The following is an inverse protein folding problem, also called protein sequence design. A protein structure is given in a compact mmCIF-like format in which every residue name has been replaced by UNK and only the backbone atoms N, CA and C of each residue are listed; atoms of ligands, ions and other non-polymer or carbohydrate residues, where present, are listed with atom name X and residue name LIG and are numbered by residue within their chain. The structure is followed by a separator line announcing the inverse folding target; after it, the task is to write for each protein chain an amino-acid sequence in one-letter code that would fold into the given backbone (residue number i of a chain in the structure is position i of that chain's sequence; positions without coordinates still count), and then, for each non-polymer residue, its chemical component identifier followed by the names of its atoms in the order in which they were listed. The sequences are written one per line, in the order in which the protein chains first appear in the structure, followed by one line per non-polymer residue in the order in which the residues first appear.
data_IF_253599337579
#
_entry.id   IF_253599337579
#
_cell.length_a   1.000
_cell.length_b   1.000
_cell.length_c   1.000
_cell.angle_alpha   90.00
_cell.angle_beta   90.00
_cell.angle_gamma   90.00
#
_symmetry.space_group_name_H-M   'P 1'
#
loop_
_entity.id
_entity.type
_entity.pdbx_description
1 polymer ?
#
# COMPACT_ATOMS: atom_id res chain seq x y z
N UNK A 1 25.72 8.79 14.74
CA UNK A 1 25.63 8.84 13.32
C UNK A 1 25.19 9.31 12.66
N UNK A 2 25.27 9.68 11.40
CA UNK A 2 25.69 10.90 10.79
C UNK A 2 23.76 10.61 9.98
N UNK A 3 23.18 11.56 10.76
CA UNK A 3 21.65 12.38 10.48
C UNK A 3 21.54 12.08 8.93
N UNK A 4 22.02 12.50 7.90
CA UNK A 4 22.11 12.49 6.52
C UNK A 4 21.52 11.44 5.56
N UNK A 5 22.26 9.99 6.06
CA UNK A 5 21.56 8.98 5.36
C UNK A 5 20.64 8.75 5.54
N UNK A 6 19.45 9.35 6.50
CA UNK A 6 18.30 8.08 7.05
C UNK A 6 17.16 7.90 6.26
N UNK A 7 16.43 7.27 6.06
CA UNK A 7 15.29 7.15 5.26
C UNK A 7 13.90 7.15 6.36
N UNK A 8 12.84 7.88 5.70
CA UNK A 8 12.47 9.07 6.28
C UNK A 8 11.19 7.56 6.46
N UNK A 9 10.58 7.08 5.82
CA UNK A 9 9.94 5.98 5.60
C UNK A 9 10.09 4.53 4.62
N UNK A 10 10.30 3.46 5.13
CA UNK A 10 10.62 2.22 4.63
C UNK A 10 9.46 1.23 4.39
N UNK A 11 8.79 0.98 3.03
CA UNK A 11 7.74 0.03 3.03
C UNK A 11 7.85 -0.97 2.50
N UNK A 12 6.88 -2.31 3.29
CA UNK A 12 7.43 -3.44 2.77
C UNK A 12 5.77 -4.16 2.07
N UNK A 13 6.40 -4.26 1.25
CA UNK A 13 4.70 -4.89 0.34
C UNK A 13 5.17 -6.13 -0.91
N UNK A 14 3.57 -6.01 -1.64
CA UNK A 14 3.76 -6.92 -2.78
C UNK A 14 4.59 -6.08 -3.89
N UNK A 15 5.46 -6.19 -4.73
CA UNK A 15 5.92 -5.58 -5.88
C UNK A 15 5.03 -6.20 -6.69
N UNK A 16 4.22 -5.56 -7.81
CA UNK A 16 3.04 -5.73 -8.82
C UNK A 16 3.51 -4.99 -9.76
N UNK A 17 3.19 -5.55 -10.98
CA UNK A 17 3.15 -4.65 -12.37
C UNK A 17 2.00 -4.39 -12.30
N UNK A 18 1.40 -3.34 -12.82
CA UNK A 18 -0.03 -2.85 -13.56
C UNK A 18 0.47 -2.89 -14.66
N UNK A 19 -0.57 -3.26 -15.46
CA UNK A 19 -0.51 -3.91 -16.96
C UNK A 19 -2.15 -2.93 -17.14
N UNK A 20 -2.14 -1.89 -17.69
CA UNK A 20 -3.37 -1.00 -17.92
C UNK A 20 -3.83 -0.84 -19.11
N UNK A 21 -5.15 -1.35 -19.43
CA UNK A 21 -5.95 -1.28 -20.73
C UNK A 21 -7.05 -1.25 -21.25
N UNK A 22 -7.62 -0.90 -22.22
CA UNK A 22 -8.91 -0.24 -22.46
C UNK A 22 -9.38 -1.70 -23.33
N UNK A 23 -10.04 -2.32 -22.90
CA UNK A 23 -11.10 -3.15 -23.36
C UNK A 23 -12.68 -2.91 -23.85
N UNK A 24 -13.46 -3.71 -24.88
CA UNK A 24 -14.61 -4.58 -24.96
C UNK A 24 -15.56 -4.82 -23.54
N UNK A 25 -16.70 -4.14 -23.34
CA UNK A 25 -17.53 -5.78 -22.76
C UNK A 25 -17.49 -6.62 -23.20
N UNK A 26 -17.39 -6.87 -24.64
CA UNK A 26 -17.32 -8.40 -25.56
C UNK A 26 -16.36 -9.03 -25.35
N UNK A 27 -15.16 -8.27 -25.07
CA UNK A 27 -13.84 -8.80 -24.66
C UNK A 27 -13.36 -9.50 -23.40
N UNK A 28 -14.50 -8.79 -22.34
CA UNK A 28 -14.24 -9.27 -20.89
C UNK A 28 -15.33 -10.65 -20.72
N UNK A 29 -16.34 -10.82 -21.78
CA UNK A 29 -17.41 -11.76 -21.74
C UNK A 29 -16.81 -12.73 -23.09
N UNK A 30 -15.66 -12.24 -23.58
CA UNK A 30 -14.83 -14.04 -24.17
C UNK A 30 -13.25 -14.22 -23.28
N UNK A 31 -13.47 -13.69 -22.94
CA UNK A 31 -12.20 -14.11 -21.53
C UNK A 31 -12.67 -14.85 -20.26
N UNK A 32 -14.27 -14.67 -20.13
CA UNK A 32 -14.56 -15.26 -19.34
C UNK A 32 -14.28 -14.27 -17.98
N UNK A 33 -14.28 -13.18 -17.74
CA UNK A 33 -14.09 -11.82 -16.93
C UNK A 33 -15.44 -11.36 -15.92
N UNK A 34 -15.48 -11.81 -15.06
CA UNK A 34 -16.47 -10.40 -14.49
C UNK A 34 -16.29 -9.19 -14.17
N UNK A 35 -16.84 -7.78 -14.89
CA UNK A 35 -16.63 -6.72 -15.04
C UNK A 35 -16.92 -6.40 -13.40
N UNK A 36 -15.97 -5.05 -13.46
CA UNK A 36 -15.72 -4.77 -11.60
C UNK A 36 -15.42 -5.85 -10.90
N UNK A 37 -14.87 -6.75 -11.51
CA UNK A 37 -14.07 -7.70 -10.33
C UNK A 37 -13.13 -7.75 -10.31
N UNK A 38 -11.94 -8.33 -9.37
CA UNK A 38 -10.87 -8.25 -8.62
C UNK A 38 -10.97 -10.45 -8.24
N UNK A 39 -9.60 -10.62 -9.51
CA UNK A 39 -9.35 -11.77 -9.65
C UNK A 39 -8.00 -12.30 -9.08
N UNK A 40 -7.67 -13.42 -8.18
CA UNK A 40 -6.52 -14.21 -8.61
C UNK A 40 -6.62 -15.02 -9.83
N UNK A 41 -5.34 -14.94 -10.31
CA UNK A 41 -5.32 -15.88 -11.36
C UNK A 41 -3.87 -16.44 -11.38
N UNK A 42 -3.75 -17.47 -12.25
CA UNK A 42 -2.24 -18.27 -12.35
C UNK A 42 -0.91 -17.73 -13.33
N UNK A 43 0.04 -18.20 -13.81
CA UNK A 43 1.00 -18.12 -14.20
C UNK A 43 0.24 -18.29 -15.45
N UNK A 44 -0.76 -19.55 -15.92
CA UNK A 44 -0.96 -19.75 -17.58
C UNK A 44 -2.05 -18.63 -17.75
N UNK A 45 -2.82 -18.21 -17.10
CA UNK A 45 -3.91 -17.48 -16.94
C UNK A 45 -2.95 -16.04 -17.38
N UNK A 46 -2.36 -15.33 -16.60
CA UNK A 46 -2.09 -14.20 -16.47
C UNK A 46 -0.85 -14.38 -17.83
N UNK A 47 0.05 -15.21 -18.46
CA UNK A 47 0.13 -14.93 -19.39
C UNK A 47 -0.70 -14.91 -20.97
N UNK A 48 -1.77 -15.87 -20.71
CA UNK A 48 -2.67 -16.09 -21.96
C UNK A 48 -3.62 -14.38 -21.79
N UNK A 49 -4.09 -13.90 -21.03
CA UNK A 49 -4.60 -12.53 -21.22
C UNK A 49 -3.66 -11.63 -21.56
N UNK A 50 -2.07 -11.45 -20.97
CA UNK A 50 -1.46 -10.61 -22.07
C UNK A 50 -1.11 -10.79 -23.18
N UNK A 51 -1.05 -11.76 -23.49
CA UNK A 51 -0.60 -12.34 -25.09
C UNK A 51 -1.89 -11.80 -25.91
N UNK A 52 -2.98 -11.44 -25.55
CA UNK A 52 -4.05 -10.60 -26.08
C UNK A 52 -4.54 -9.51 -25.75
N UNK A 53 -3.70 -8.72 -25.05
CA UNK A 53 -3.42 -7.25 -25.00
C UNK A 53 -3.13 -6.65 -26.15
N UNK A 54 -4.10 -5.36 -27.16
CA UNK A 54 -3.43 -4.91 -28.04
C UNK A 54 -2.32 -3.44 -27.66
N UNK A 55 -2.79 -2.85 -26.56
CA UNK A 55 -1.85 -1.67 -26.37
C UNK A 55 -1.86 -1.47 -24.66
N UNK A 56 -1.00 -1.49 -24.10
CA UNK A 56 -1.25 -0.98 -22.44
C UNK A 56 -0.32 -0.35 -22.19
N UNK A 57 -0.18 0.63 -20.55
CA UNK A 57 0.36 1.12 -20.17
C UNK A 57 1.02 0.23 -18.99
N UNK A 58 2.27 -0.21 -19.19
CA UNK A 58 3.40 -0.64 -17.80
C UNK A 58 3.37 0.04 -16.72
N UNK A 59 3.26 -0.03 -15.56
CA UNK A 59 3.81 1.18 -14.82
C UNK A 59 4.02 0.15 -12.87
N UNK A 60 4.57 0.42 -12.44
CA UNK A 60 4.98 -0.56 -11.20
C UNK A 60 4.02 -0.01 -10.12
N UNK A 61 3.46 -1.14 -9.70
CA UNK A 61 1.80 -1.01 -8.81
C UNK A 61 2.13 -1.97 -7.22
N UNK A 62 1.40 -2.09 -6.77
CA UNK A 62 1.29 -2.73 -5.28
C UNK A 62 0.96 -1.55 -4.07
N UNK A 63 0.00 -2.06 -3.38
CA UNK A 63 -0.63 -1.07 -2.24
C UNK A 63 0.85 -0.42 -1.36
N UNK A 64 1.87 -0.56 -0.74
CA UNK A 64 2.99 -0.69 -0.38
C UNK A 64 3.81 0.17 -1.16
N UNK A 65 4.29 0.08 -2.05
CA UNK A 65 4.86 0.57 -3.33
C UNK A 65 4.13 2.11 -3.83
N UNK A 66 2.97 1.59 -3.85
CA UNK A 66 2.05 3.27 -4.30
C UNK A 66 2.51 4.49 -3.24
N UNK A 67 2.56 3.92 -2.15
CA UNK A 67 2.20 4.45 -0.66
C UNK A 67 4.10 5.39 -0.33
N UNK A 68 4.75 3.97 -0.85
CA UNK A 68 6.65 4.64 -1.12
C UNK A 68 6.45 5.63 -1.87
N UNK A 69 5.99 5.60 -3.37
CA UNK A 69 5.82 6.38 -4.32
C UNK A 69 5.70 7.99 -3.58
N UNK A 70 4.18 7.99 -3.27
CA UNK A 70 3.19 8.80 -2.79
C UNK A 70 4.09 9.91 -1.52
N UNK A 71 4.92 8.97 -0.82
CA UNK A 71 5.86 9.80 0.10
C UNK A 71 7.16 9.98 -0.44
N UNK A 72 7.52 9.57 -1.48
CA UNK A 72 8.73 10.37 -2.19
C UNK A 72 8.33 11.41 -3.00
N UNK A 73 6.84 11.79 -3.20
CA UNK A 73 6.08 13.01 -4.28
C UNK A 73 5.99 13.98 -3.28
N UNK A 74 5.82 13.43 -2.13
CA UNK A 74 6.03 14.89 -0.73
C UNK A 74 7.03 15.22 -0.36
N UNK A 75 8.31 14.41 -1.29
CA UNK A 75 9.64 14.97 -0.81
C UNK A 75 10.60 14.58 0.24
N UNK A 76 9.59 13.51 0.91
CA UNK A 76 10.38 12.48 1.93
C UNK A 76 11.31 11.32 1.57
N UNK A 77 12.56 10.71 1.91
CA UNK A 77 13.38 9.85 1.47
C UNK A 77 12.26 8.47 1.51
N UNK A 78 11.90 8.13 1.09
CA UNK A 78 11.08 6.47 1.06
C UNK A 78 12.34 5.43 0.19
N UNK A 79 12.15 4.23 0.96
CA UNK A 79 12.43 3.17 0.24
C UNK A 79 11.28 1.97 0.59
N UNK A 80 11.50 1.07 -0.49
CA UNK A 80 10.62 0.17 -0.67
C UNK A 80 11.42 -1.15 -0.76
N UNK A 81 10.65 -2.62 -0.26
CA UNK A 81 11.26 -3.77 0.10
C UNK A 81 10.27 -4.46 -0.54
N UNK A 82 10.21 -5.53 -1.54
CA UNK A 82 9.83 -6.17 -2.17
C UNK A 82 10.21 -7.33 -3.23
N UNK A 83 9.33 -8.27 -3.55
CA UNK A 83 10.22 -9.51 -4.42
C UNK A 83 9.67 -9.22 -5.87
N UNK A 84 10.41 -9.09 -6.96
CA UNK A 84 10.68 -9.73 -8.31
C UNK A 84 11.49 -10.28 -8.70
N UNK A 85 11.24 -11.08 -9.80
CA UNK A 85 11.92 -11.80 -10.81
C UNK A 85 13.12 -10.94 -11.44
N UNK A 86 14.68 -11.66 -12.14
CA UNK A 86 15.48 -11.12 -12.96
C UNK A 86 14.29 -11.45 -14.32
N UNK A 87 13.47 -10.60 -14.51
CA UNK A 87 12.87 -10.90 -16.04
C UNK A 87 12.40 -9.48 -16.10
N UNK A 88 12.08 -8.86 -17.37
CA UNK A 88 11.02 -7.70 -17.74
C UNK A 88 10.83 -7.02 -17.09
N UNK A 89 9.77 -7.38 -16.52
CA UNK A 89 8.44 -6.83 -15.45
C UNK A 89 9.11 -6.30 -14.23
N UNK A 90 10.38 -7.57 -13.66
CA UNK A 90 11.08 -6.74 -12.91
C UNK A 90 11.90 -5.80 -12.93
N UNK A 91 12.83 -5.93 -13.86
CA UNK A 91 13.65 -4.52 -14.48
C UNK A 91 12.74 -3.36 -14.71
N UNK A 92 11.52 -3.21 -15.52
CA UNK A 92 10.32 -2.39 -15.69
C UNK A 92 10.10 -1.96 -14.29
N UNK A 93 9.74 -2.74 -13.16
CA UNK A 93 9.08 -2.03 -11.52
C UNK A 93 10.42 -1.07 -10.93
N UNK A 94 11.56 -2.42 -11.50
CA UNK A 94 12.36 -1.61 -10.14
C UNK A 94 12.99 0.10 -11.04
N UNK A 95 12.98 0.13 -12.17
CA UNK A 95 13.49 1.37 -13.16
C UNK A 95 12.21 2.42 -12.94
N UNK A 96 10.93 2.08 -12.76
CA UNK A 96 9.60 2.81 -12.73
C UNK A 96 9.83 3.37 -11.18
N UNK A 97 10.15 2.33 -10.21
CA UNK A 97 9.81 2.81 -8.70
C UNK A 97 11.30 3.55 -7.78
N UNK A 98 12.20 3.61 -9.07
CA UNK A 98 13.42 4.06 -8.60
C UNK A 98 13.40 5.68 -9.67
N UNK A 99 12.86 5.89 -10.56
CA UNK A 99 12.65 6.84 -11.30
C UNK A 99 12.20 7.91 -10.59
N UNK A 100 10.97 7.87 -9.58
CA UNK A 100 10.02 8.51 -8.75
C UNK A 100 10.83 8.76 -7.64
N UNK A 101 12.19 8.48 -7.08
CA UNK A 101 12.99 8.72 -5.95
C UNK A 101 12.83 7.62 -4.71
N UNK A 102 12.19 6.67 -5.52
CA UNK A 102 12.23 5.58 -4.04
C UNK A 102 13.53 4.61 -3.98
N UNK A 103 14.06 4.44 -3.09
CA UNK A 103 15.12 3.41 -3.13
C UNK A 103 14.22 1.76 -3.29
N UNK A 104 15.30 1.40 -4.56
CA UNK A 104 14.89 -0.30 -4.49
C UNK A 104 15.94 -1.09 -4.37
N UNK A 105 16.44 -1.94 -3.01
CA UNK A 105 17.85 -2.63 -3.14
C UNK A 105 17.27 -4.36 -3.04
N UNK A 106 15.93 -4.93 -2.99
CA UNK A 106 15.65 -6.30 -2.44
C UNK A 106 16.56 -6.89 -4.12
N UNK A 107 16.92 -7.85 -3.82
CA UNK A 107 17.77 -8.71 -4.66
C UNK A 107 16.63 -9.28 -5.39
N UNK A 108 16.99 -9.50 -6.74
CA UNK A 108 16.05 -10.43 -7.82
C UNK A 108 15.85 -11.74 -6.93
N UNK A 109 14.87 -12.59 -7.79
CA UNK A 109 14.41 -13.73 -7.50
C UNK A 109 15.12 -14.57 -8.97
N UNK A 110 15.97 -15.37 -9.15
CA UNK A 110 16.93 -15.49 -9.91
C UNK A 110 15.99 -17.11 -10.81
N UNK A 111 15.47 -18.17 -10.01
CA UNK A 111 14.65 -18.91 -10.12
C UNK A 111 13.76 -19.18 -9.45
N UNK A 112 12.48 -19.70 -10.07
CA UNK A 112 11.08 -19.83 -9.54
C UNK A 112 10.29 -18.82 -10.28
N UNK A 113 8.96 -18.67 -9.51
CA UNK A 113 7.64 -17.54 -10.35
C UNK A 113 8.02 -16.43 -11.40
N UNK A 114 7.37 -15.98 -11.90
CA UNK A 114 7.44 -14.55 -12.95
C UNK A 114 7.52 -13.34 -11.90
N UNK A 115 7.60 -12.23 -12.48
CA UNK A 115 7.34 -10.82 -11.88
C UNK A 115 5.83 -11.06 -11.66
N UNK A 116 5.32 -10.72 -10.19
CA UNK A 116 3.89 -10.64 -10.25
C UNK A 116 3.33 -9.36 -11.14
N UNK A 117 2.02 -9.91 -11.96
CA UNK A 117 1.41 -8.71 -12.84
C UNK A 117 -0.19 -8.66 -12.19
N UNK A 118 -1.25 -7.02 -12.11
CA UNK A 118 -2.07 -7.29 -12.42
C UNK A 118 -2.52 -6.80 -13.91
N UNK A 119 -3.21 -7.63 -14.22
CA UNK A 119 -3.88 -6.83 -16.01
C UNK A 119 -4.84 -6.49 -15.14
N UNK A 120 -5.03 -4.79 -15.54
CA UNK A 120 -6.33 -4.06 -15.36
C UNK A 120 -7.03 -3.65 -16.67
N UNK A 121 -8.45 -4.36 -16.72
CA UNK A 121 -8.98 -3.95 -17.91
C UNK A 121 -9.84 -3.34 -17.79
N UNK A 122 -9.88 -2.04 -18.62
CA UNK A 122 -11.29 -0.70 -18.17
C UNK A 122 -11.88 -0.76 -19.52
N UNK A 123 -13.22 -0.92 -19.16
CA UNK A 123 -14.11 -0.60 -19.92
C UNK A 123 -14.72 1.05 -20.61
N UNK A 124 -15.22 1.18 -21.66
CA UNK A 124 -15.51 2.47 -21.98
C UNK A 124 -16.92 3.76 -21.21
N UNK A 125 -16.91 2.59 -20.02
CA UNK A 125 -18.03 3.44 -18.80
C UNK A 125 -16.68 3.36 -17.59
N UNK A 126 -15.57 3.58 -17.89
CA UNK A 126 -14.77 3.52 -16.28
C UNK A 126 -14.51 2.79 -15.49
N UNK A 127 -15.36 1.11 -15.94
CA UNK A 127 -15.30 0.16 -14.65
C UNK A 127 -14.07 -0.47 -15.21
N UNK A 128 -13.93 -1.16 -14.18
CA UNK A 128 -12.21 -1.70 -13.53
C UNK A 128 -12.54 -3.14 -13.35
N UNK A 129 -11.65 -4.23 -14.28
CA UNK A 129 -12.02 -5.46 -14.21
C UNK A 129 -10.34 -5.81 -13.43
N UNK A 130 -9.72 -6.45 -12.40
CA UNK A 130 -8.66 -6.73 -12.11
C UNK A 130 -7.90 -8.37 -12.28
N UNK A 131 -7.27 -8.24 -13.18
CA UNK A 131 -6.80 -9.76 -12.89
C UNK A 131 -5.41 -9.87 -12.45
N UNK A 132 -4.85 -10.72 -11.23
CA UNK A 132 -4.12 -10.59 -10.86
C UNK A 132 -2.92 -11.81 -9.80
N UNK A 133 -2.06 -11.72 -10.65
CA UNK A 133 -0.93 -13.10 -10.50
C UNK A 133 0.06 -12.78 -9.58
N UNK A 134 -0.40 -13.06 -8.68
CA UNK A 134 0.70 -12.50 -7.50
C UNK A 134 2.68 -13.16 -7.78
N UNK A 135 2.63 -14.01 -8.51
CA UNK A 135 4.18 -14.19 -8.77
C UNK A 135 5.05 -14.30 -7.57
N UNK A 136 6.18 -13.84 -8.15
CA UNK A 136 7.56 -13.66 -7.64
C UNK A 136 7.00 -12.87 -6.01
N UNK A 137 6.20 -11.83 -5.54
CA UNK A 137 5.96 -11.39 -4.34
C UNK A 137 5.42 -12.16 -3.52
N UNK A 138 5.05 -13.22 -3.47
CA UNK A 138 5.18 -14.10 -2.16
C UNK A 138 6.21 -14.89 -1.75
N UNK A 139 7.52 -14.67 -2.27
CA UNK A 139 8.56 -15.14 -2.39
C UNK A 139 9.67 -14.41 -1.16
N UNK A 140 8.64 -13.65 -0.86
CA UNK A 140 9.19 -12.75 0.27
C UNK A 140 9.71 -13.01 1.65
N UNK A 141 10.92 -13.14 2.09
CA UNK A 141 11.45 -14.16 3.20
C UNK A 141 12.10 -12.75 3.83
N UNK A 142 12.72 -13.51 5.13
CA UNK A 142 13.93 -12.93 5.99
C UNK A 142 15.44 -12.32 5.22
N UNK A 143 15.31 -13.14 4.34
CA UNK A 143 16.72 -12.63 3.27
C UNK A 143 16.67 -11.34 2.85
N UNK A 144 15.75 -11.04 2.40
CA UNK A 144 14.65 -9.54 1.85
C UNK A 144 14.93 -8.37 2.13
N UNK A 145 14.76 -8.73 3.86
CA UNK A 145 15.37 -7.68 5.08
C UNK A 145 16.70 -7.26 4.88
N UNK A 146 16.68 -6.14 4.23
CA UNK A 146 18.07 -5.29 5.05
C UNK A 146 18.21 -5.23 5.84
N UNK A 147 18.50 -5.15 7.22
CA UNK A 147 19.01 -4.82 8.38
C UNK A 147 19.36 -3.49 8.75
N UNK A 148 20.60 -3.28 7.88
CA UNK A 148 20.71 -2.04 8.02
C UNK A 148 19.87 -0.94 7.60
N UNK A 149 18.81 -0.89 6.47
CA UNK A 149 17.84 -0.16 6.03
C UNK A 149 17.00 0.14 6.77
N UNK A 150 16.12 -1.10 7.30
CA UNK A 150 15.36 -0.76 8.73
C UNK A 150 15.98 -0.06 10.06
N UNK A 151 17.00 -0.24 10.66
CA UNK A 151 17.76 0.40 11.81
C UNK A 151 17.63 1.73 11.11
N UNK A 152 18.13 2.36 9.61
CA UNK A 152 18.32 3.61 9.49
C UNK A 152 16.73 4.13 8.59
N UNK A 153 15.61 3.73 9.28
CA UNK A 153 14.49 4.21 8.54
C UNK A 153 13.29 4.88 10.34
N UNK A 154 13.31 5.83 9.92
CA UNK A 154 12.48 6.53 11.14
C UNK A 154 11.01 5.56 11.15
N UNK A 155 10.14 5.34 10.08
CA UNK A 155 9.16 4.42 10.20
C UNK A 155 9.33 3.26 8.79
N UNK A 156 8.90 1.94 9.79
CA UNK A 156 8.87 1.05 8.96
C UNK A 156 7.41 1.10 8.46
N UNK A 157 6.87 0.68 7.14
CA UNK A 157 4.97 0.61 7.11
C UNK A 157 4.67 -0.86 6.26
N UNK A 158 4.21 -1.67 6.83
CA UNK A 158 3.62 -2.78 6.15
C UNK A 158 2.72 -3.36 5.73
N UNK A 159 2.63 -3.80 4.61
CA UNK A 159 1.59 -4.38 3.63
C UNK A 159 0.94 -5.18 4.11
N UNK A 160 -0.31 -5.42 4.73
CA UNK A 160 -1.45 -6.76 5.31
C UNK A 160 -1.68 -7.80 4.49
N UNK A 161 -1.78 -7.79 3.22
CA UNK A 161 -1.08 -8.69 2.34
C UNK A 161 -0.49 -10.05 2.62
N UNK A 162 0.68 -9.29 3.11
CA UNK A 162 1.98 -10.39 3.01
C UNK A 162 1.71 -11.23 4.45
N UNK A 163 0.32 -11.05 4.89
CA UNK A 163 0.06 -11.87 6.05
C UNK A 163 -0.05 -13.58 5.07
N UNK A 164 -0.48 -13.62 4.30
CA UNK A 164 -0.91 -14.38 3.31
C UNK A 164 0.40 -15.84 3.10
N UNK A 165 1.58 -15.43 2.83
CA UNK A 165 2.44 -15.83 2.53
C UNK A 165 3.02 -16.36 3.96
N UNK A 166 3.25 -17.45 4.36
CA UNK A 166 4.02 -17.55 5.76
C UNK A 166 5.39 -16.78 6.07
N UNK A 167 6.41 -17.16 5.35
CA UNK A 167 8.21 -16.23 4.74
C UNK A 167 7.50 -14.99 5.13
N UNK A 168 6.63 -14.29 4.01
CA UNK A 168 6.61 -12.97 4.16
C UNK A 168 6.27 -12.66 6.05
N UNK A 169 5.15 -12.96 6.44
CA UNK A 169 5.18 -12.94 7.80
C UNK A 169 5.75 -13.17 8.73
N UNK A 170 6.77 -14.04 8.93
CA UNK A 170 8.29 -14.11 9.62
C UNK A 170 9.17 -13.13 9.44
N UNK A 171 9.14 -12.62 7.86
CA UNK A 171 10.09 -11.57 7.57
C UNK A 171 9.32 -9.92 8.24
N UNK A 172 8.10 -9.90 8.17
CA UNK A 172 7.36 -8.74 9.21
C UNK A 172 8.01 -9.01 10.66
N UNK A 173 7.74 -10.25 11.39
CA UNK A 173 8.23 -9.98 12.97
C UNK A 173 9.37 -9.54 12.90
N UNK A 174 10.15 -10.05 12.18
CA UNK A 174 11.44 -10.23 11.98
C UNK A 174 11.81 -8.47 11.81
N UNK A 175 11.25 -7.40 10.81
CA UNK A 175 11.58 -6.30 10.62
C UNK A 175 11.02 -5.26 12.18
N UNK A 176 9.74 -6.00 12.41
CA UNK A 176 9.01 -5.08 13.48
C UNK A 176 10.16 -4.96 14.80
N UNK A 177 10.76 -6.50 15.02
CA UNK A 177 11.21 -6.29 15.82
C UNK A 177 12.60 -5.67 15.98
N UNK A 178 13.40 -5.61 15.23
CA UNK A 178 14.56 -4.83 14.66
C UNK A 178 14.44 -3.19 14.64
N UNK A 179 13.24 -2.73 14.21
CA UNK A 179 12.62 -1.56 14.39
C UNK A 179 12.38 -1.23 15.58
N UNK A 180 11.38 -1.71 16.19
CA UNK A 180 11.32 -2.01 17.65
C UNK A 180 12.63 -1.31 18.72
N UNK A 181 13.90 -2.53 18.38
CA UNK A 181 15.07 -1.89 18.89
C UNK A 181 15.76 -1.02 19.23
N UNK A 182 15.73 -0.65 17.73
CA UNK A 182 16.03 0.74 17.08
C UNK A 182 14.98 2.37 17.93
N UNK A 183 13.97 1.58 18.49
CA UNK A 183 12.99 3.27 18.52
C UNK A 183 12.49 3.73 17.50
N UNK A 184 12.43 3.01 16.23
CA UNK A 184 12.01 3.40 14.84
C UNK A 184 10.77 2.75 15.18
N UNK A 185 9.73 3.33 14.10
CA UNK A 185 8.07 3.42 14.23
C UNK A 185 7.43 2.15 13.43
N UNK A 186 6.91 1.25 13.96
CA UNK A 186 6.22 0.10 12.68
C UNK A 186 4.39 0.62 12.76
N UNK A 187 4.97 1.03 11.41
CA UNK A 187 3.18 1.55 10.76
C UNK A 187 2.55 -0.02 10.13
N UNK A 188 1.69 -0.10 9.55
CA UNK A 188 0.90 -1.37 9.08
C UNK A 188 -0.40 -1.21 8.64
N UNK A 189 -0.72 -1.52 7.29
CA UNK A 189 -1.98 -1.43 6.73
C UNK A 189 -3.01 -2.98 7.04
N UNK A 190 -4.19 -2.89 7.12
CA UNK A 190 -5.06 -3.83 6.90
C UNK A 190 -5.21 -4.61 5.69
N UNK A 191 -5.07 -3.49 4.74
CA UNK A 191 -5.07 -4.11 3.39
C UNK A 191 -6.66 -4.43 2.76
N UNK A 192 -7.61 -5.20 3.24
CA UNK A 192 -8.88 -5.73 3.03
C UNK A 192 -8.90 -6.63 3.60
N UNK A 193 -10.69 -6.63 3.77
CA UNK A 193 -11.27 -7.50 4.89
C UNK A 193 -11.29 -8.76 4.72
N UNK A 194 -10.95 -9.82 3.32
CA UNK A 194 -10.86 -10.91 3.34
C UNK A 194 -9.35 -11.33 3.92
N UNK A 195 -8.37 -10.83 3.74
CA UNK A 195 -7.19 -10.67 4.11
C UNK A 195 -7.30 -10.46 5.98
N UNK A 196 -7.76 -10.00 6.20
CA UNK A 196 -8.03 -10.10 7.80
C UNK A 196 -8.95 -10.65 8.33
N UNK A 197 -10.06 -11.47 7.88
CA UNK A 197 -10.92 -12.47 8.17
C UNK A 197 -10.31 -13.78 7.97
N UNK A 198 -8.78 -14.05 7.15
CA UNK A 198 -8.13 -15.45 6.95
C UNK A 198 -6.99 -15.41 8.25
N UNK A 199 -6.68 -14.31 8.57
CA UNK A 199 -5.81 -13.54 9.75
C UNK A 199 -6.12 -13.08 10.94
N UNK A 200 -7.35 -12.89 11.06
CA UNK A 200 -7.72 -12.38 12.36
C UNK A 200 -6.47 -12.18 13.84
N UNK A 201 -7.08 -13.78 13.92
CA UNK A 201 -5.71 -13.43 15.28
C UNK A 201 -4.83 -13.11 15.36
N UNK A 202 -3.75 -13.19 14.02
CA UNK A 202 -2.82 -13.38 13.59
C UNK A 202 -2.45 -11.91 13.45
N UNK A 203 -3.24 -10.95 12.97
CA UNK A 203 -3.26 -9.55 13.34
C UNK A 203 -3.90 -8.59 14.37
N UNK A 204 -4.44 -8.69 15.48
CA UNK A 204 -4.39 -9.05 16.53
C UNK A 204 -3.43 -8.75 17.35
N UNK A 205 -2.61 -10.18 17.29
CA UNK A 205 -2.04 -10.45 17.86
C UNK A 205 -0.52 -9.75 17.49
N UNK A 206 0.00 -9.50 16.13
CA UNK A 206 1.24 -8.64 15.82
C UNK A 206 0.82 -7.26 16.03
N UNK A 207 -0.57 -6.38 15.84
CA UNK A 207 -0.88 -5.07 16.41
C UNK A 207 -0.51 -4.92 17.76
N UNK A 208 -0.98 -5.95 18.30
CA UNK A 208 -0.47 -5.84 19.99
C UNK A 208 0.66 -5.10 20.73
N UNK A 209 1.67 -6.28 19.87
CA UNK A 209 2.99 -6.72 20.03
C UNK A 209 3.95 -5.51 19.07
N UNK A 210 3.74 -5.66 18.37
CA UNK A 210 4.79 -4.77 17.16
C UNK A 210 4.22 -3.10 16.94
N UNK A 211 2.92 -3.03 16.20
CA UNK A 211 2.22 -1.90 15.32
C UNK A 211 2.21 -0.62 16.33
N UNK A 212 2.82 0.49 15.98
CA UNK A 212 2.84 1.69 16.60
C UNK A 212 1.89 2.49 16.05
N UNK A 213 1.52 2.34 14.43
CA UNK A 213 0.23 3.06 13.65
C UNK A 213 -0.61 2.00 13.09
N UNK A 214 -1.78 2.20 13.28
CA UNK A 214 -2.51 0.99 11.97
C UNK A 214 -2.95 2.01 11.07
N UNK A 215 -3.50 1.46 10.35
CA UNK A 215 -4.07 2.22 9.11
C UNK A 215 -5.45 0.84 8.37
N UNK A 216 -6.48 1.77 8.53
CA UNK A 216 -7.70 0.51 8.27
C UNK A 216 -9.04 1.17 7.18
N UNK A 217 -9.70 1.00 6.52
CA UNK A 217 -10.98 1.39 5.98
C UNK A 217 -12.06 1.26 7.31
N UNK A 218 -13.66 1.19 7.24
CA UNK A 218 -14.24 1.24 8.11
C UNK A 218 -14.56 -0.36 8.05
N UNK A 219 -14.45 -0.48 7.12
CA UNK A 219 -14.86 -2.32 6.87
C UNK A 219 -13.73 -3.24 7.22
N UNK A 220 -12.69 -2.82 6.92
CA UNK A 220 -12.06 -3.82 7.40
C UNK A 220 -11.48 -3.73 8.81
N UNK A 221 -11.88 -2.64 9.66
CA UNK A 221 -11.82 -2.31 11.27
C UNK A 221 -12.96 -3.24 11.78
N UNK A 222 -14.08 -2.99 11.32
CA UNK A 222 -15.51 -4.12 11.74
C UNK A 222 -14.92 -5.79 11.49
N UNK A 223 -14.54 -5.83 10.50
CA UNK A 223 -13.64 -7.04 9.95
C UNK A 223 -12.87 -7.48 11.13
N UNK A 224 -11.87 -6.67 11.70
CA UNK A 224 -10.95 -7.49 12.42
C UNK A 224 -11.73 -7.20 14.01
N UNK A 225 -12.62 -6.63 14.18
CA UNK A 225 -13.25 -6.79 15.73
C UNK A 225 -14.57 -7.32 15.43
N UNK A 226 -14.58 -7.69 14.90
CA UNK A 226 -16.20 -8.76 14.43
C UNK A 226 -17.50 -7.60 15.24
N UNK A 227 -17.40 -6.24 14.78
CA UNK A 227 -18.22 -5.33 15.67
C UNK A 227 -18.87 -3.91 14.66
N UNK A 228 -19.51 -3.28 15.64
CA UNK A 228 -19.49 -1.81 14.71
C UNK A 228 -18.53 -1.16 15.03
N UNK A 229 -18.50 0.13 14.29
CA UNK A 229 -17.10 0.98 14.24
C UNK A 229 -16.88 1.75 15.66
N UNK A 230 -18.43 1.94 16.49
CA UNK A 230 -17.91 2.96 17.73
C UNK A 230 -17.38 1.68 18.72
N UNK A 231 -17.86 0.69 18.59
CA UNK A 231 -17.21 -0.59 19.87
C UNK A 231 -15.51 -0.77 18.81
N UNK A 232 -15.85 -0.85 17.93
CA UNK A 232 -14.25 -0.98 17.21
C UNK A 232 -13.45 0.11 18.19
N UNK A 233 -13.55 1.16 17.96
CA UNK A 233 -13.13 2.04 17.92
C UNK A 233 -12.65 2.63 19.68
N UNK A 234 -13.78 1.47 20.45
CA UNK A 234 -13.56 1.71 21.68
C UNK A 234 -12.36 0.35 22.27
N UNK A 235 -12.36 -0.88 21.50
CA UNK A 235 -11.39 -2.07 20.98
C UNK A 235 -10.22 -1.00 20.70
N UNK A 236 -10.07 -0.34 20.20
CA UNK A 236 -8.45 0.03 19.61
C UNK A 236 -7.87 0.96 20.88
N UNK A 237 -8.58 1.89 21.57
CA UNK A 237 -8.15 2.56 22.55
C UNK A 237 -7.65 1.15 23.87
N UNK A 238 -8.07 0.74 24.00
CA UNK A 238 -7.71 -0.45 25.06
C UNK A 238 -6.01 -1.32 24.48
N UNK A 239 -6.46 -1.08 23.03
CA UNK A 239 -4.41 -1.75 22.73
C UNK A 239 -3.44 -1.00 22.39
N UNK A 240 -3.97 0.88 22.78
CA UNK A 240 -2.83 1.68 22.66
C UNK A 240 -2.23 1.95 21.64
N UNK A 241 -2.38 1.64 20.54
CA UNK A 241 -1.99 1.82 18.79
C UNK A 241 -2.64 2.88 18.18
N UNK A 242 -1.49 4.30 18.07
CA UNK A 242 -2.41 5.13 16.89
C UNK A 242 -2.80 4.41 16.02
N UNK A 243 -4.49 4.99 15.85
CA UNK A 243 -5.28 4.62 14.78
C UNK A 243 -5.39 5.45 13.51
N UNK A 244 -5.50 5.14 12.04
CA UNK A 244 -6.28 5.69 11.73
C UNK A 244 -7.21 5.01 10.64
N UNK A 245 -8.44 5.60 11.09
CA UNK A 245 -9.40 4.82 10.05
C UNK A 245 -10.27 5.96 9.13
N UNK A 246 -9.71 5.33 7.60
CA UNK A 246 -10.47 6.18 6.48
C UNK A 246 -11.58 5.71 6.71
N UNK A 247 -13.05 6.43 6.25
CA UNK A 247 -14.19 6.88 6.31
C UNK A 247 -15.02 7.46 4.59
N UNK A 248 -13.68 6.99 4.01
CA UNK A 248 -14.37 6.98 2.52
C UNK A 248 -14.64 8.40 2.23
N UNK A 249 -15.87 9.67 2.04
CA UNK A 249 -16.08 10.74 1.50
C UNK A 249 -16.62 11.10 3.18
N UNK A 250 -16.37 10.68 3.84
CA UNK A 250 -16.80 11.13 4.85
C UNK A 250 -15.49 11.85 6.18
N UNK A 251 -14.49 11.59 5.11
CA UNK A 251 -12.70 11.50 5.66
C UNK A 251 -12.07 11.11 6.74
N UNK A 252 -11.69 11.09 7.76
CA UNK A 252 -11.44 10.15 8.85
C UNK A 252 -11.39 10.59 9.65
N UNK A 253 -10.64 9.39 10.95
CA UNK A 253 -11.07 9.56 12.43
C UNK A 253 -9.72 9.18 12.42
N UNK A 254 -8.77 9.26 13.55
CA UNK A 254 -7.33 8.82 13.97
C UNK A 254 -7.67 9.39 15.66
N UNK A 255 -6.92 8.29 15.55
CA UNK A 255 -6.41 7.56 17.49
C UNK A 255 -5.56 8.00 17.78
N UNK A 256 -5.32 9.03 18.99
CA UNK A 256 -3.61 9.12 18.82
C UNK A 256 -3.96 9.95 20.39
N UNK A 257 -2.87 9.56 21.14
CA UNK A 257 -2.36 10.01 22.71
C UNK A 257 -3.85 10.45 23.24
N UNK A 258 -4.71 9.41 23.72
CA UNK A 258 -6.05 8.71 24.17
C UNK A 258 -6.81 9.77 23.36
N UNK A 259 -7.11 10.83 22.23
CA UNK A 259 -7.99 11.42 21.68
C UNK A 259 -8.14 10.97 20.37
N UNK A 260 -9.54 11.25 20.16
CA UNK A 260 -10.32 10.79 18.72
C UNK A 260 -10.12 12.45 17.86
N UNK A 261 -9.13 12.19 16.99
CA UNK A 261 -9.59 13.82 16.09
C UNK A 261 -10.06 13.20 14.74
N UNK A 262 -10.94 14.10 14.47
CA UNK A 262 -11.80 14.00 13.27
C UNK A 262 -10.94 14.73 12.18
N UNK A 263 -11.12 14.33 10.42
CA UNK A 263 -10.27 14.81 9.45
C UNK A 263 -11.16 15.32 8.90
N UNK A 264 -11.57 16.49 8.00
CA UNK A 264 -13.10 16.15 6.54
C UNK A 264 -12.02 16.00 5.57
N UNK A 265 -12.93 15.03 4.78
CA UNK A 265 -12.12 15.09 3.06
C UNK A 265 -11.99 15.92 2.47
N UNK A 266 -10.95 16.22 1.90
CA UNK A 266 -10.67 17.22 0.78
C UNK A 266 -11.11 16.03 -0.67
N UNK A 267 -12.34 17.34 -0.67
CA UNK A 267 -13.09 16.84 -2.48
C UNK A 267 -12.62 17.26 -3.97
N UNK A 268 -12.29 15.84 -4.16
CA UNK A 268 -11.43 16.41 -5.95
C UNK A 268 -13.21 17.35 -6.75
N UNK A 269 -12.59 17.96 -7.54
CA UNK A 269 -13.80 18.54 -8.88
C UNK A 269 -15.23 17.10 -9.36
N UNK A 270 -13.62 16.09 -9.57
CA UNK A 270 -14.66 15.01 -9.93
C UNK A 270 -13.91 13.40 -9.07
N UNK A 271 -14.47 12.43 -9.10
CA UNK A 271 -14.06 11.40 -8.88
C UNK A 271 -14.09 10.32 -10.02
N UNK A 272 -13.07 9.75 -10.21
CA UNK A 272 -12.90 8.97 -11.61
C UNK A 272 -12.48 7.38 -11.01
N UNK A 273 -11.49 7.42 -9.96
CA UNK A 273 -11.06 6.21 -9.77
C UNK A 273 -10.50 6.38 -8.46
N UNK A 274 -11.08 5.62 -7.49
CA UNK A 274 -10.49 5.39 -5.91
C UNK A 274 -9.67 4.12 -5.77
N UNK A 275 -8.76 3.19 -6.47
CA UNK A 275 -7.69 2.70 -7.03
C UNK A 275 -6.36 3.77 -5.95
N UNK A 276 -5.55 3.28 -4.84
CA UNK A 276 -4.86 3.79 -4.35
C UNK A 276 -5.29 4.89 -3.40
N UNK A 277 -6.36 5.18 -3.35
CA UNK A 277 -6.43 6.49 -1.88
C UNK A 277 -6.26 6.12 -0.84
N UNK A 278 -6.22 4.68 -0.38
CA UNK A 278 -5.33 4.49 0.97
C UNK A 278 -4.06 4.46 0.61
N UNK A 279 -3.50 3.89 -0.18
CA UNK A 279 -1.78 3.87 0.12
C UNK A 279 -1.73 5.78 -0.19
N UNK A 280 -2.18 6.49 -0.79
CA UNK A 280 -1.97 7.84 -0.95
C UNK A 280 -2.52 8.53 0.16
N UNK A 281 -3.09 7.98 1.00
CA UNK A 281 -3.74 8.52 2.82
C UNK A 281 -2.43 8.44 3.51
N UNK A 282 -2.18 7.12 3.42
CA UNK A 282 -1.30 6.72 4.25
C UNK A 282 0.09 7.17 3.73
N UNK A 283 0.67 7.50 2.53
CA UNK A 283 1.71 8.37 1.97
C UNK A 283 1.94 9.66 2.96
N UNK A 284 0.33 10.70 2.81
CA UNK A 284 0.40 12.05 3.28
C UNK A 284 0.48 11.84 4.92
N UNK A 285 -0.32 11.03 5.52
CA UNK A 285 0.06 10.64 6.68
C UNK A 285 1.05 10.42 7.41
N UNK A 286 2.40 9.33 6.96
CA UNK A 286 3.21 8.86 6.94
C UNK A 286 4.56 9.49 6.92
N UNK A 287 4.16 10.77 5.49
CA UNK A 287 5.37 11.62 5.49
C UNK A 287 5.09 13.04 6.72
N UNK A 288 4.10 13.48 7.12
CA UNK A 288 3.33 14.23 7.87
C UNK A 288 4.47 13.59 9.66
N UNK A 289 4.14 12.08 9.98
CA UNK A 289 4.67 11.29 11.07
C UNK A 289 6.18 11.68 10.87
N UNK A 290 6.39 11.86 9.77
CA UNK A 290 8.24 11.39 9.91
C UNK A 290 8.72 12.72 9.81
N UNK A 291 7.91 13.96 9.79
CA UNK A 291 8.07 15.30 10.61
C UNK A 291 8.01 15.75 11.98
N UNK A 292 7.28 14.50 12.65
CA UNK A 292 6.81 14.90 13.76
C UNK A 292 5.78 15.82 13.95
N UNK A 293 4.83 15.98 12.91
CA UNK A 293 3.63 16.94 12.64
C UNK A 293 2.29 16.68 13.82
N UNK A 294 0.97 17.53 13.92
CA UNK A 294 0.13 16.41 14.42
C UNK A 294 -0.59 15.67 13.73
N UNK A 295 -1.29 15.14 14.56
CA UNK A 295 -2.30 14.16 13.97
C UNK A 295 -3.23 14.90 13.24
N UNK A 296 -4.00 15.90 13.29
CA UNK A 296 -4.98 16.61 12.36
C UNK A 296 -3.75 16.93 10.98
N UNK A 297 -2.79 17.62 11.54
CA UNK A 297 -2.18 18.09 9.76
C UNK A 297 -1.47 17.29 9.19
N UNK A 298 -1.09 15.68 9.48
CA UNK A 298 -0.65 14.36 9.03
C UNK A 298 -2.17 13.82 8.33
N UNK A 299 -3.74 13.62 8.96
CA UNK A 299 -4.32 13.52 8.45
C UNK A 299 -4.85 14.67 7.14
N UNK A 300 -4.58 15.80 7.46
CA UNK A 300 -5.14 16.70 5.96
C UNK A 300 -3.95 16.17 5.16
N UNK A 301 -2.75 16.11 4.82
CA UNK A 301 -1.53 15.81 4.15
C UNK A 301 -2.50 14.29 3.33
N UNK A 302 -2.87 13.43 4.80
CA UNK A 302 -3.19 12.34 3.82
C UNK A 302 -4.86 12.32 2.55
N UNK A 303 -5.33 13.08 3.57
CA UNK A 303 -6.48 13.72 2.47
C UNK A 303 -6.09 14.50 1.51
N UNK A 304 -5.48 15.68 1.30
CA UNK A 304 -5.15 15.87 0.08
C UNK A 304 -4.48 14.78 -0.87
N UNK A 305 -3.23 13.90 -0.42
CA UNK A 305 -2.83 13.20 -1.36
C UNK A 305 -4.02 11.99 -1.92
N UNK A 306 -4.88 11.87 -1.09
CA UNK A 306 -6.29 10.75 -1.54
C UNK A 306 -7.11 11.35 -2.32
N UNK A 307 -7.54 12.66 -1.84
CA UNK A 307 -8.43 13.63 -2.86
C UNK A 307 -7.11 13.73 -4.27
N UNK A 308 -6.16 13.85 -4.49
CA UNK A 308 -5.32 13.89 -5.96
C UNK A 308 -5.69 12.42 -6.38
N UNK A 309 -5.21 12.04 -6.01
CA UNK A 309 -5.21 10.11 -6.63
C UNK A 309 -6.61 9.91 -7.03
N UNK A 310 -7.79 10.10 -6.45
CA UNK A 310 -8.97 9.92 -6.90
C UNK A 310 -9.38 10.68 -7.94
N UNK A 311 -8.95 11.84 -8.32
CA UNK A 311 -9.17 12.52 -9.23
C UNK A 311 -9.13 12.44 -10.94
N UNK A 312 -8.17 11.18 -11.34
CA UNK A 312 -7.71 10.75 -12.29
C UNK A 312 -7.63 9.02 -12.23
N UNK A 313 -7.24 8.54 -13.53
CA UNK A 313 -6.65 6.97 -13.66
C UNK A 313 -5.99 7.09 -12.90
N UNK A 314 -5.41 5.72 -12.42
CA UNK A 314 -4.23 4.80 -11.93
C UNK A 314 -3.77 5.52 -10.71
N UNK A 315 -2.97 4.78 -9.97
CA UNK A 315 -2.72 5.06 -8.37
C UNK A 315 -1.01 5.70 -8.12
N UNK A 316 -0.87 6.60 -9.11
CA UNK A 316 0.31 7.59 -9.39
C UNK A 316 -0.11 8.63 -10.01
N UNK A 317 0.75 9.48 -8.16
CA UNK A 317 -0.13 10.83 -8.36
C UNK A 317 0.72 11.89 -9.64
N UNK A 318 -0.27 12.71 -10.30
CA UNK A 318 0.23 13.24 -11.19
C UNK A 318 0.56 14.90 -11.14
N UNK A 319 -0.08 15.32 -9.99
CA UNK A 319 -0.01 16.84 -10.03
C UNK A 319 1.43 17.00 -8.60
N UNK A 320 1.84 17.88 -8.26
CA UNK A 320 3.07 17.81 -7.42
C UNK A 320 2.78 17.76 -6.04
N UNK A 321 2.71 16.94 -5.59
CA UNK A 321 1.96 16.81 -4.20
C UNK A 321 2.49 18.06 -2.81
N UNK A 322 4.17 17.66 -3.50
CA UNK A 322 5.02 18.72 -1.83
C UNK A 322 4.17 20.00 -2.45
N UNK A 323 3.85 20.55 -3.91
CA UNK A 323 3.20 22.01 -3.66
C UNK A 323 1.72 21.95 -3.39
N UNK A 324 0.91 21.10 -3.00
CA UNK A 324 -0.08 20.97 -2.64
C UNK A 324 -0.19 21.08 -1.21
N UNK A 325 0.82 20.09 -0.51
CA UNK A 325 0.60 20.40 1.24
C UNK A 325 1.44 21.60 1.98
N UNK A 326 1.98 22.76 0.78
CA UNK A 326 2.59 24.00 1.27
C UNK A 326 2.17 24.77 2.26
N UNK A 327 0.98 24.66 2.53
CA UNK A 327 0.30 25.65 3.61
C UNK A 327 -0.35 24.85 4.83
N UNK A 328 -0.23 23.50 5.11
CA UNK A 328 -0.31 23.16 6.20
C UNK A 328 0.86 22.85 6.96
#
# INVERSE_FOLDING_TARGET
MNRDNLIDVTTIGNAIVDIITQCSDSFLIEQDIVKSSMNLIDEERSKSLYDNLEKSQIISGGSAANTAVGIAALGSKAAFVGKVKNDELGHTFKDDIEKVGVSFKTPFLNFGPRTASSIILVTPDAERSMNTYLGACVNLDNNDVDESLIKNSKIVYLEGYLFDPPKAKEAFIQTAKIAKKEKNLVAMTLSDSFCVERHRSDFISFIKNHVDILFANDDEIKSLFQCDLEEAKSNIQNIGTEMIITLGPKGSSIYKEERWYNVDPIKPERVLDTTGAGDLYASGYLHGRSLNLSAEKCGMMGSIAASEIISHIGARPIENLKELIQNI
#
